data_IF_186834723580
#
_entry.id   IF_186834723580
#
_cell.length_a   1.000
_cell.length_b   1.000
_cell.length_c   1.000
_cell.angle_alpha   90.00
_cell.angle_beta   90.00
_cell.angle_gamma   90.00
#
_symmetry.space_group_name_H-M   'P 1'
#
loop_
_entity.id
_entity.type
_entity.pdbx_description
1 polymer ?
#
# COMPACT_ATOMS: atom_id res chain seq x y z
N UNK A 1 9.57 25.57 -8.71
CA UNK A 1 8.39 24.95 -9.33
C UNK A 1 7.68 25.34 -8.20
N UNK A 2 5.94 25.74 -8.61
CA UNK A 2 4.99 26.22 -8.01
C UNK A 2 4.15 24.84 -7.86
N UNK A 3 3.43 24.44 -7.08
CA UNK A 3 1.98 23.59 -7.69
C UNK A 3 1.00 24.08 -6.89
N UNK A 4 -0.09 23.40 -7.35
CA UNK A 4 -1.72 23.91 -6.20
C UNK A 4 -2.44 22.59 -6.16
N UNK A 5 -2.03 22.11 -5.04
CA UNK A 5 -2.86 21.11 -4.70
C UNK A 5 -4.25 21.02 -4.10
N UNK A 6 -4.96 19.96 -4.43
CA UNK A 6 -6.52 20.17 -4.24
C UNK A 6 -6.54 20.22 -2.28
N UNK A 7 -7.77 20.49 -1.61
CA UNK A 7 -7.80 20.33 -0.21
C UNK A 7 -7.06 19.49 0.89
N UNK A 8 -7.09 18.14 0.14
CA UNK A 8 -6.92 16.96 0.21
C UNK A 8 -5.32 16.72 1.18
N UNK A 9 -5.06 16.23 1.59
CA UNK A 9 -3.56 15.55 1.71
C UNK A 9 -2.66 15.04 1.23
N UNK A 10 -1.65 15.06 1.15
CA UNK A 10 -0.66 14.32 -0.02
C UNK A 10 0.73 13.82 0.93
N UNK A 11 0.93 13.03 0.62
CA UNK A 11 1.77 12.66 0.95
C UNK A 11 3.63 12.22 0.50
N UNK A 12 4.56 12.60 0.50
CA UNK A 12 5.66 12.79 -0.55
C UNK A 12 6.42 11.20 -0.68
N UNK A 13 6.05 10.97 -1.93
CA UNK A 13 7.01 9.04 -1.99
C UNK A 13 8.36 9.64 -2.80
N UNK A 14 9.09 8.41 -1.57
CA UNK A 14 9.45 7.01 -0.47
C UNK A 14 8.87 7.66 0.53
N UNK A 15 9.19 8.60 1.28
CA UNK A 15 9.29 9.15 2.37
C UNK A 15 7.71 8.89 3.29
N UNK A 16 6.75 9.21 2.87
CA UNK A 16 5.16 8.78 3.33
C UNK A 16 5.42 10.46 4.30
N UNK A 17 5.84 11.22 3.98
CA UNK A 17 5.97 12.56 4.70
C UNK A 17 4.60 13.50 4.28
N UNK A 18 4.24 14.13 5.09
CA UNK A 18 2.51 14.65 4.78
C UNK A 18 3.38 16.20 4.05
N UNK A 19 2.87 16.14 3.11
CA UNK A 19 3.21 17.79 2.72
C UNK A 19 1.84 19.27 2.63
N UNK A 20 1.15 18.61 3.23
CA UNK A 20 0.20 19.72 3.69
C UNK A 20 0.27 20.59 4.54
N UNK A 21 0.31 22.17 3.88
CA UNK A 21 0.15 22.91 5.10
C UNK A 21 -1.37 23.33 4.84
N UNK A 22 -1.96 22.76 5.89
CA UNK A 22 -3.23 23.41 6.27
C UNK A 22 -3.79 24.84 6.49
N UNK A 23 -2.89 25.50 6.86
CA UNK A 23 -3.11 26.26 6.64
C UNK A 23 -2.91 27.94 5.87
N UNK A 24 -2.13 26.64 4.30
CA UNK A 24 -1.87 27.87 3.43
C UNK A 24 -3.69 28.00 2.49
N UNK A 25 -3.83 29.03 2.84
CA UNK A 25 -5.02 29.87 1.97
C UNK A 25 -4.75 29.35 0.61
N UNK A 26 -3.83 29.31 -0.26
CA UNK A 26 -3.71 28.95 -1.28
C UNK A 26 -3.40 27.68 -1.75
N UNK A 27 -3.15 27.01 -0.85
CA UNK A 27 -2.83 25.48 -1.06
C UNK A 27 -1.11 25.05 -2.21
N UNK A 28 -0.22 26.31 -2.25
CA UNK A 28 0.79 26.41 -3.25
C UNK A 28 1.99 26.08 -1.88
N UNK A 29 2.87 24.88 -2.75
CA UNK A 29 4.05 24.59 -2.00
C UNK A 29 4.85 24.85 -3.45
N UNK A 30 6.36 25.64 -2.52
CA UNK A 30 7.33 25.55 -3.75
C UNK A 30 8.39 24.50 -3.39
N UNK A 31 8.42 23.60 -4.50
CA UNK A 31 9.26 22.33 -3.95
C UNK A 31 10.49 22.93 -5.31
N UNK A 32 11.88 22.39 -4.27
CA UNK A 32 13.23 22.52 -4.62
C UNK A 32 13.85 21.11 -5.13
N UNK A 33 14.47 21.44 -6.07
CA UNK A 33 14.65 19.98 -6.97
C UNK A 33 16.35 20.39 -8.02
N UNK A 34 16.87 19.61 -8.49
CA UNK A 34 17.87 19.14 -9.03
C UNK A 34 17.00 18.89 -10.60
N UNK A 35 17.57 19.23 -11.73
CA UNK A 35 16.91 18.82 -12.88
C UNK A 35 16.52 17.18 -13.37
N UNK A 36 17.48 15.69 -12.20
CA UNK A 36 17.25 15.07 -12.82
C UNK A 36 16.29 14.39 -11.61
N UNK A 37 15.62 15.59 -10.09
CA UNK A 37 14.51 14.70 -9.58
C UNK A 37 13.23 15.24 -9.50
N UNK A 38 12.44 13.62 -9.48
CA UNK A 38 11.17 13.59 -10.41
C UNK A 38 10.42 13.62 -8.81
N UNK A 39 9.63 14.64 -8.58
CA UNK A 39 8.51 14.66 -6.99
C UNK A 39 7.49 14.08 -7.75
N UNK A 40 7.35 12.66 -6.80
CA UNK A 40 5.84 12.07 -6.61
C UNK A 40 5.48 12.06 -5.55
N UNK A 41 4.09 12.40 -5.37
CA UNK A 41 2.73 12.55 -4.71
C UNK A 41 2.11 11.68 -4.64
N UNK A 42 1.82 11.19 -3.45
CA UNK A 42 0.37 10.30 -3.16
C UNK A 42 -0.34 11.14 -2.80
N UNK A 43 -1.85 11.02 -3.48
CA UNK A 43 -3.21 11.32 -2.47
C UNK A 43 -3.59 10.63 -1.31
N UNK A 44 -3.88 11.22 -0.09
CA UNK A 44 -4.80 10.37 0.79
C UNK A 44 -6.34 9.85 0.46
N UNK A 45 -6.26 8.61 1.51
CA UNK A 45 -7.66 8.09 1.15
C UNK A 45 -7.43 6.97 0.26
N UNK A 46 -6.10 6.55 -0.39
CA UNK A 46 -5.52 6.02 -1.86
C UNK A 46 -4.63 4.43 -1.46
N UNK A 47 -4.91 3.51 -1.50
CA UNK A 47 -3.85 2.43 -1.40
C UNK A 47 -3.52 2.40 -3.04
N UNK A 48 -2.04 2.07 -2.71
CA UNK A 48 -1.23 1.88 -4.14
C UNK A 48 -0.55 0.87 -4.35
N UNK A 49 -0.61 0.04 -4.95
CA UNK A 49 0.16 -0.85 -5.28
C UNK A 49 1.76 -0.81 -6.03
N UNK A 50 2.62 -1.32 -5.32
CA UNK A 50 3.90 -1.59 -6.08
C UNK A 50 4.44 -2.48 -5.95
N UNK A 51 5.99 -2.50 -6.99
CA UNK A 51 6.51 -4.11 -7.13
C UNK A 51 8.09 -3.03 -7.27
N UNK A 52 8.98 -3.83 -6.11
CA UNK A 52 9.77 -2.94 -5.74
C UNK A 52 11.10 -3.32 -6.70
N UNK A 53 11.44 -2.83 -8.03
CA UNK A 53 12.30 -3.47 -8.97
C UNK A 53 13.77 -2.48 -8.66
N UNK A 54 14.06 -2.04 -7.42
CA UNK A 54 15.06 -1.13 -7.15
C UNK A 54 16.24 -2.27 -7.11
N UNK A 55 17.69 -2.21 -7.64
CA UNK A 55 18.16 -3.52 -7.60
C UNK A 55 18.48 -4.32 -8.26
N UNK A 56 16.78 -4.71 -8.87
CA UNK A 56 17.08 -6.06 -10.23
C UNK A 56 17.27 -5.70 -11.54
N UNK A 57 17.21 -6.23 -12.16
CA UNK A 57 17.78 -6.24 -13.78
C UNK A 57 16.42 -6.83 -14.36
N UNK A 58 15.07 -6.19 -14.74
CA UNK A 58 14.05 -6.73 -15.05
C UNK A 58 14.22 -6.30 -16.75
N UNK A 59 13.91 -7.49 -17.22
CA UNK A 59 13.84 -7.48 -18.68
C UNK A 59 13.16 -7.24 -19.28
N UNK A 60 12.08 -7.70 -18.82
CA UNK A 60 10.41 -7.40 -19.64
C UNK A 60 9.27 -7.65 -18.47
N UNK A 61 8.11 -7.35 -19.57
CA UNK A 61 7.27 -7.48 -18.27
C UNK A 61 6.71 -8.44 -17.74
N UNK A 62 7.09 -9.54 -18.27
CA UNK A 62 7.35 -10.99 -17.67
C UNK A 62 7.95 -11.42 -16.26
N UNK A 63 8.67 -10.75 -16.15
CA UNK A 63 9.65 -10.96 -15.47
C UNK A 63 9.05 -9.92 -13.98
N UNK A 64 8.55 -8.88 -14.41
CA UNK A 64 7.52 -7.94 -13.39
C UNK A 64 7.12 -8.35 -12.83
N UNK A 65 6.00 -9.24 -13.86
CA UNK A 65 4.67 -9.80 -12.91
C UNK A 65 5.40 -10.99 -11.88
N UNK A 66 6.43 -11.49 -11.71
CA UNK A 66 7.03 -12.50 -10.73
C UNK A 66 7.41 -11.60 -9.67
N UNK A 67 7.62 -10.18 -10.00
CA UNK A 67 8.13 -9.76 -8.54
C UNK A 67 7.44 -9.08 -7.75
N UNK A 68 7.18 -9.58 -6.34
CA UNK A 68 6.51 -9.18 -5.13
C UNK A 68 5.37 -7.88 -5.01
N UNK A 69 4.39 -7.92 -4.57
CA UNK A 69 3.66 -6.90 -4.55
C UNK A 69 3.59 -6.34 -3.23
N UNK A 70 4.11 -4.80 -3.21
CA UNK A 70 4.31 -3.99 -1.81
C UNK A 70 2.77 -3.06 -1.80
N UNK A 71 2.12 -2.97 -0.98
CA UNK A 71 0.92 -2.13 -0.55
C UNK A 71 1.44 -0.56 0.12
N UNK A 72 1.01 0.31 -0.09
CA UNK A 72 1.20 1.63 -0.19
C UNK A 72 -0.14 2.23 0.89
N UNK A 73 -0.65 1.74 1.70
CA UNK A 73 -1.88 2.49 2.49
C UNK A 73 -2.13 3.64 2.87
N UNK A 74 -2.50 4.76 2.16
CA UNK A 74 -2.33 6.18 2.52
C UNK A 74 -3.63 6.77 3.09
N UNK A 75 -3.43 6.68 4.62
CA UNK A 75 -4.79 7.10 5.43
C UNK A 75 -5.32 8.50 5.29
N UNK A 76 -6.69 8.92 4.74
CA UNK A 76 -6.91 10.08 5.35
C UNK A 76 -7.65 10.21 6.61
N UNK A 77 -7.67 11.13 6.89
CA UNK A 77 -8.32 12.06 8.21
C UNK A 77 -9.48 11.19 9.06
N UNK A 78 -10.27 10.55 7.67
CA UNK A 78 -11.59 9.53 7.92
C UNK A 78 -11.05 8.25 8.05
N UNK A 79 -10.06 8.03 8.37
CA UNK A 79 -9.15 6.46 8.75
C UNK A 79 -9.61 5.65 7.53
N UNK A 80 -9.27 6.48 6.07
CA UNK A 80 -9.88 5.29 5.18
C UNK A 80 -9.20 5.83 4.03
N UNK A 81 -8.88 4.77 2.97
CA UNK A 81 -7.98 4.30 2.22
C UNK A 81 -8.96 3.12 1.00
N UNK A 82 -8.77 3.41 -0.25
CA UNK A 82 -9.45 2.75 -1.42
C UNK A 82 -8.39 2.53 -2.42
N UNK A 83 -8.09 1.25 -3.37
CA UNK A 83 -7.32 0.95 -4.10
C UNK A 83 -8.24 -0.33 -5.02
N UNK A 84 -7.35 -0.27 -6.04
CA UNK A 84 -7.89 -1.49 -7.43
C UNK A 84 -6.31 -1.52 -7.91
N UNK A 85 -6.78 -3.28 -8.00
CA UNK A 85 -5.76 -4.10 -8.46
C UNK A 85 -6.23 -4.58 -9.83
N UNK A 86 -5.71 -4.51 -10.96
CA UNK A 86 -6.13 -5.35 -12.18
C UNK A 86 -4.77 -6.20 -12.89
N UNK A 87 -5.35 -7.47 -12.82
CA UNK A 87 -4.73 -8.27 -13.68
C UNK A 87 -5.13 -8.52 -14.60
N UNK A 88 -4.56 -8.96 -16.08
CA UNK A 88 -4.92 -9.77 -16.90
C UNK A 88 -3.99 -10.62 -17.52
N UNK A 89 -4.53 -11.23 -18.28
CA UNK A 89 -4.01 -12.68 -19.50
C UNK A 89 -2.67 -11.91 -20.30
N UNK A 90 -1.77 -11.51 -20.10
CA UNK A 90 -0.55 -10.98 -21.20
C UNK A 90 -0.76 -9.24 -21.67
N UNK A 91 -0.35 -9.46 -23.24
CA UNK A 91 -0.42 -8.77 -24.00
C UNK A 91 -1.50 -8.46 -25.04
N UNK A 92 -2.93 -8.97 -24.47
CA UNK A 92 -3.91 -8.47 -25.15
C UNK A 92 -4.40 -7.08 -25.67
N UNK A 93 -4.23 -7.05 -26.69
CA UNK A 93 -4.99 -5.77 -27.70
C UNK A 93 -6.60 -5.40 -26.91
N UNK A 94 -7.50 -6.59 -26.43
CA UNK A 94 -8.50 -6.28 -26.23
C UNK A 94 -8.58 -7.04 -24.78
N UNK A 95 -9.72 -6.59 -23.60
CA UNK A 95 -10.12 -7.44 -22.69
C UNK A 95 -11.17 -8.15 -23.42
N UNK A 96 -10.84 -8.83 -24.09
CA UNK A 96 -11.77 -10.15 -24.81
C UNK A 96 -12.44 -10.99 -23.45
N UNK A 97 -13.03 -11.67 -23.62
CA UNK A 97 -13.59 -12.66 -22.79
C UNK A 97 -13.13 -13.06 -21.35
N UNK A 98 -13.65 -11.75 -20.60
CA UNK A 98 -13.72 -11.93 -18.83
C UNK A 98 -12.11 -12.82 -18.90
N UNK A 99 -11.30 -12.51 -18.94
CA UNK A 99 -9.63 -12.88 -18.71
C UNK A 99 -8.69 -12.07 -18.16
N UNK A 100 -9.51 -11.46 -17.01
CA UNK A 100 -9.04 -10.74 -15.86
C UNK A 100 -9.47 -11.10 -14.07
N UNK A 101 -8.68 -10.70 -13.27
CA UNK A 101 -9.20 -10.07 -11.77
C UNK A 101 -8.76 -9.05 -11.67
N UNK A 102 -9.85 -8.35 -11.27
CA UNK A 102 -10.22 -7.19 -10.07
C UNK A 102 -9.96 -7.44 -8.69
N UNK A 103 -8.72 -7.00 -7.99
CA UNK A 103 -8.65 -7.03 -6.34
C UNK A 103 -9.12 -5.25 -6.08
N UNK A 104 -10.22 -5.43 -5.07
CA UNK A 104 -10.30 -4.53 -4.92
C UNK A 104 -9.93 -4.26 -3.25
N UNK A 105 -9.40 -2.97 -2.96
CA UNK A 105 -8.67 -3.29 -0.70
C UNK A 105 -10.02 -1.88 -0.81
N UNK A 106 -10.10 -2.43 0.45
CA UNK A 106 -11.23 -1.05 0.92
C UNK A 106 -10.42 -1.04 2.92
N UNK A 107 -9.84 0.13 2.65
CA UNK A 107 -9.28 0.05 4.52
C UNK A 107 -10.19 1.14 5.05
N UNK A 108 -10.61 0.66 6.76
CA UNK A 108 -11.39 1.09 7.32
C UNK A 108 -11.20 1.16 8.88
N UNK A 109 -10.75 2.37 9.36
CA UNK A 109 -10.28 2.49 10.70
C UNK A 109 -9.19 1.62 11.18
N UNK A 110 -8.98 -0.13 11.29
CA UNK A 110 -7.91 -0.70 11.24
C UNK A 110 -8.02 -2.00 10.52
N UNK A 111 -8.91 -2.18 9.77
CA UNK A 111 -9.50 -3.42 8.75
C UNK A 111 -9.24 -3.07 7.40
N UNK A 112 -8.32 -4.08 6.65
CA UNK A 112 -8.40 -4.06 5.38
C UNK A 112 -9.66 -5.20 4.40
N UNK A 113 -10.27 -5.12 4.22
CA UNK A 113 -11.30 -5.87 3.33
C UNK A 113 -10.41 -6.03 2.12
N UNK A 114 -10.26 -7.15 1.70
CA UNK A 114 -9.95 -7.58 0.26
C UNK A 114 -11.26 -8.15 -0.55
N UNK A 115 -11.43 -8.07 -2.18
CA UNK A 115 -12.06 -8.63 -2.34
C UNK A 115 -11.82 -9.01 -3.96
N UNK A 116 -11.88 -9.79 -4.39
CA UNK A 116 -11.47 -10.49 -5.72
C UNK A 116 -12.41 -10.99 -6.61
N UNK A 117 -12.87 -9.68 -7.98
CA UNK A 117 -13.91 -10.34 -9.14
C UNK A 117 -12.96 -11.24 -9.69
N UNK A 118 -13.58 -12.51 -10.12
CA UNK A 118 -12.54 -13.98 -10.89
C UNK A 118 -13.45 -14.00 -11.72
N UNK A 119 -12.60 -13.61 -12.76
CA UNK A 119 -13.41 -14.38 -14.58
C UNK A 119 -12.59 -15.21 -15.02
N UNK A 120 -13.25 -16.18 -14.89
CA UNK A 120 -12.97 -17.78 -15.80
C UNK A 120 -11.24 -18.26 -15.95
N UNK A 121 -10.56 -18.06 -15.00
CA UNK A 121 -8.87 -17.74 -15.34
C UNK A 121 -8.41 -19.40 -15.13
N UNK A 122 -8.63 -20.23 -16.18
CA UNK A 122 -7.88 -21.46 -15.93
C UNK A 122 -6.40 -21.43 -16.52
N UNK A 123 -5.81 -20.47 -16.19
CA UNK A 123 -4.34 -20.50 -16.83
C UNK A 123 -3.61 -19.22 -16.22
N UNK A 124 -4.10 -18.23 -15.25
CA UNK A 124 -3.52 -18.14 -14.97
C UNK A 124 -3.01 -18.52 -13.74
N UNK A 125 -1.36 -18.38 -13.23
CA UNK A 125 -1.07 -19.10 -11.99
C UNK A 125 -0.82 -17.97 -10.90
N UNK A 126 -2.48 -17.92 -9.94
CA UNK A 126 -2.25 -17.53 -8.74
C UNK A 126 -1.37 -17.05 -7.69
N UNK A 127 -0.47 -18.03 -8.09
CA UNK A 127 0.38 -17.99 -6.72
C UNK A 127 1.64 -16.98 -6.50
N UNK A 128 1.58 -16.40 -7.83
CA UNK A 128 2.50 -15.99 -8.47
C UNK A 128 2.81 -14.04 -7.99
N UNK A 129 1.20 -13.48 -7.17
CA UNK A 129 1.40 -12.44 -6.67
C UNK A 129 1.24 -12.28 -5.32
N UNK A 130 2.47 -12.77 -4.68
CA UNK A 130 3.56 -12.63 -3.27
C UNK A 130 3.22 -10.93 -2.99
N UNK A 131 2.91 -11.17 -1.19
CA UNK A 131 3.23 -9.98 -0.83
C UNK A 131 4.08 -9.73 0.01
N UNK A 132 4.76 -8.23 -0.23
CA UNK A 132 6.26 -8.14 -0.07
C UNK A 132 6.36 -7.20 1.16
N UNK A 133 5.79 -6.09 0.78
CA UNK A 133 5.59 -5.29 2.04
C UNK A 133 4.72 -4.13 2.29
N UNK A 134 3.83 -4.06 3.34
CA UNK A 134 2.63 -3.24 4.05
C UNK A 134 3.28 -1.97 4.48
N UNK A 135 2.85 -0.91 4.08
CA UNK A 135 3.45 0.32 4.57
C UNK A 135 1.79 1.26 4.68
N UNK A 136 1.54 1.44 5.98
CA UNK A 136 0.55 2.10 6.27
C UNK A 136 1.13 3.93 6.90
N UNK A 137 0.66 4.61 6.09
CA UNK A 137 1.31 6.26 6.26
C UNK A 137 0.32 6.55 6.46
N UNK A 138 0.41 7.84 7.28
CA UNK A 138 -0.65 8.68 8.96
C UNK A 138 -0.85 7.80 9.62
N UNK A 139 0.01 6.92 10.13
CA UNK A 139 -0.55 5.96 11.17
C UNK A 139 -1.23 6.20 12.14
N UNK A 140 -0.93 7.78 12.56
CA UNK A 140 -1.52 8.14 13.41
C UNK A 140 -3.21 8.57 13.56
N UNK A 141 -3.65 8.65 12.20
CA UNK A 141 -5.08 8.94 11.97
C UNK A 141 -5.72 7.63 12.57
N UNK A 142 -4.93 6.48 12.55
CA UNK A 142 -5.23 5.16 12.90
C UNK A 142 -5.10 4.86 14.43
N UNK A 143 -3.97 5.28 14.54
CA UNK A 143 -3.19 5.19 16.16
C UNK A 143 -2.60 6.46 16.62
N UNK A 144 -4.00 7.23 17.15
CA UNK A 144 -3.47 8.63 17.32
C UNK A 144 -2.25 8.50 19.00
N UNK A 145 -2.60 7.26 19.62
CA UNK A 145 -1.96 7.43 20.76
C UNK A 145 -0.31 7.21 21.06
N UNK A 146 -0.45 6.36 19.46
CA UNK A 146 1.14 5.51 19.38
C UNK A 146 2.32 6.64 19.33
N UNK A 147 2.62 7.59 19.59
CA UNK A 147 3.47 8.54 19.80
C UNK A 147 3.50 9.13 21.19
N UNK A 148 2.58 8.69 22.40
CA UNK A 148 2.73 8.92 23.54
C UNK A 148 4.14 7.86 24.10
N UNK A 149 4.37 8.57 25.19
CA UNK A 149 5.49 7.87 26.01
C UNK A 149 5.34 6.34 26.89
N UNK A 150 4.21 6.52 27.17
CA UNK A 150 3.12 4.90 27.84
C UNK A 150 3.17 4.42 26.66
N UNK A 151 3.42 4.57 25.81
CA UNK A 151 2.99 3.33 24.45
C UNK A 151 4.27 2.91 23.70
N UNK A 152 5.58 3.34 24.07
CA UNK A 152 7.08 3.12 23.61
C UNK A 152 7.16 1.41 23.72
N UNK A 153 6.49 0.71 24.46
CA UNK A 153 6.74 -0.93 24.44
C UNK A 153 6.17 -1.43 24.14
N UNK A 154 4.91 -0.93 23.46
CA UNK A 154 3.94 -1.67 22.32
C UNK A 154 4.03 -1.58 21.16
N UNK A 155 3.54 -2.84 21.14
CA UNK A 155 3.82 -3.82 19.48
C UNK A 155 2.97 -3.19 18.47
N UNK A 156 2.98 -2.38 17.44
CA UNK A 156 2.37 -2.96 15.96
C UNK A 156 2.43 -4.32 15.41
N UNK A 157 0.66 -4.46 15.21
CA UNK A 157 1.20 -5.78 14.51
C UNK A 157 0.25 -5.59 13.70
N UNK A 158 0.33 -6.58 12.43
CA UNK A 158 -0.44 -6.89 11.36
C UNK A 158 -0.62 -8.48 11.54
N UNK A 159 -2.65 -8.98 11.57
CA UNK A 159 -3.39 -9.91 11.83
C UNK A 159 -3.55 -10.42 10.20
N UNK A 160 -3.18 -11.13 9.54
CA UNK A 160 -3.49 -11.76 8.10
C UNK A 160 -4.33 -12.60 7.97
N UNK A 161 -5.61 -12.72 7.86
CA UNK A 161 -6.81 -13.70 8.11
C UNK A 161 -6.70 -14.11 6.55
N UNK A 162 -6.02 -15.30 6.12
CA UNK A 162 -6.24 -16.41 5.34
C UNK A 162 -7.13 -17.08 5.59
N UNK A 163 -8.04 -18.27 4.24
CA UNK A 163 -9.45 -19.47 4.43
C UNK A 163 -8.74 -20.03 5.27
N UNK A 164 -7.82 -20.05 6.01
CA UNK A 164 -7.99 -21.42 7.21
C UNK A 164 -6.73 -21.35 8.07
N UNK A 165 -6.26 -20.19 7.85
CA UNK A 165 -5.15 -19.78 9.06
C UNK A 165 -5.03 -18.26 9.09
N UNK A 166 -4.27 -17.72 10.51
CA UNK A 166 -3.65 -16.25 10.92
C UNK A 166 -2.46 -16.33 10.72
N UNK A 167 -2.24 -15.29 10.56
CA UNK A 167 -0.53 -14.85 10.56
C UNK A 167 -0.40 -13.78 11.25
N UNK A 168 0.33 -13.45 12.34
CA UNK A 168 1.13 -12.40 13.01
C UNK A 168 1.88 -11.78 12.30
N UNK A 169 2.14 -10.58 11.80
CA UNK A 169 3.51 -9.83 11.62
C UNK A 169 3.90 -8.47 12.52
N UNK A 170 5.06 -8.65 13.46
CA UNK A 170 5.15 -7.86 13.59
C UNK A 170 5.32 -6.47 13.01
N UNK A 171 5.03 -5.17 13.09
CA UNK A 171 5.72 -3.43 12.42
C UNK A 171 6.49 -2.34 12.93
N UNK A 172 7.20 -1.87 12.03
CA UNK A 172 7.81 -1.55 12.74
C UNK A 172 7.55 0.48 12.67
N UNK A 173 7.57 1.25 13.63
CA UNK A 173 7.01 2.33 13.51
C UNK A 173 7.97 3.50 12.94
N UNK A 174 8.06 4.04 12.23
CA UNK A 174 8.98 5.46 11.89
C UNK A 174 7.97 6.69 12.17
N UNK A 175 8.78 7.03 12.80
CA UNK A 175 8.33 8.51 13.89
C UNK A 175 8.10 9.37 13.13
N UNK A 176 9.62 9.83 12.47
CA UNK A 176 9.28 10.83 11.52
C UNK A 176 8.10 11.33 10.30
N UNK A 177 8.37 9.97 9.63
CA UNK A 177 7.76 9.97 8.60
C UNK A 177 5.78 9.59 8.94
N UNK A 178 5.88 9.26 10.07
CA UNK A 178 4.37 9.21 10.51
C UNK A 178 3.64 7.91 9.87
N UNK A 179 4.89 6.60 10.06
CA UNK A 179 4.54 5.34 9.04
C UNK A 179 4.92 4.33 10.00
N UNK A 180 4.21 3.18 9.44
CA UNK A 180 4.40 1.78 9.83
C UNK A 180 4.25 1.03 8.76
N UNK A 181 5.82 0.46 8.78
CA UNK A 181 6.09 -0.81 7.62
C UNK A 181 5.81 -2.21 8.10
N UNK A 182 5.18 -3.05 7.90
CA UNK A 182 5.10 -4.64 7.94
C UNK A 182 5.32 -5.12 6.70
N UNK A 183 7.01 -5.95 6.77
CA UNK A 183 7.86 -6.54 6.37
C UNK A 183 6.78 -8.26 6.40
N UNK A 184 6.57 -8.80 4.88
CA UNK A 184 6.27 -9.82 4.87
C UNK A 184 6.71 -10.97 4.24
N UNK A 185 7.82 -10.62 3.85
CA UNK A 185 9.16 -11.28 3.11
C UNK A 185 9.39 -12.45 3.51
N UNK A 186 10.00 -12.57 4.80
CA UNK A 186 10.38 -13.35 5.72
C UNK A 186 9.67 -14.80 5.82
N UNK A 187 8.24 -14.65 5.49
CA UNK A 187 7.51 -15.72 5.69
C UNK A 187 8.14 -16.80 4.57
N UNK A 188 8.47 -18.04 4.98
CA UNK A 188 8.42 -19.15 4.17
C UNK A 188 7.16 -19.08 3.12
N UNK A 189 7.28 -19.89 2.43
CA UNK A 189 6.15 -19.88 1.27
C UNK A 189 5.29 -18.72 1.39
N UNK A 190 5.72 -17.42 1.31
CA UNK A 190 5.00 -16.13 0.93
C UNK A 190 3.59 -16.04 1.27
N UNK A 191 2.75 -14.97 1.07
CA UNK A 191 1.86 -14.41 1.38
C UNK A 191 0.95 -14.38 -0.44
N UNK A 192 0.11 -14.64 -0.77
CA UNK A 192 -0.46 -14.67 -1.92
C UNK A 192 -1.71 -13.39 -1.82
N UNK A 193 -1.71 -12.51 -2.24
CA UNK A 193 -2.77 -11.73 -2.72
C UNK A 193 -4.62 -12.00 -2.44
N UNK A 194 -4.61 -13.45 -3.21
CA UNK A 194 -5.61 -13.71 -3.51
C UNK A 194 -6.22 -14.90 -2.30
N UNK A 195 -5.36 -15.22 -1.69
CA UNK A 195 -5.68 -16.00 -0.22
C UNK A 195 -6.12 -15.20 1.09
N UNK A 196 -5.66 -13.69 0.63
CA UNK A 196 -6.27 -12.84 1.73
C UNK A 196 -7.71 -12.73 1.95
N UNK A 197 -8.64 -12.70 2.82
CA UNK A 197 -9.87 -12.24 3.24
C UNK A 197 -9.62 -10.67 3.54
N UNK A 198 -9.09 -10.59 4.63
CA UNK A 198 -9.10 -9.71 5.55
C UNK A 198 -7.53 -9.29 6.12
N UNK A 199 -6.94 -7.92 6.49
CA UNK A 199 -6.21 -8.12 7.27
C UNK A 199 -6.42 -6.81 8.67
N UNK A 200 -6.04 -6.81 9.70
CA UNK A 200 -6.08 -6.04 10.44
C UNK A 200 -4.97 -5.53 11.40
N UNK A 201 -4.78 -3.72 11.39
CA UNK A 201 -4.09 -3.62 12.11
C UNK A 201 -4.27 -3.36 13.67
N UNK A 202 -3.00 -4.10 14.46
CA UNK A 202 -3.84 -4.34 15.79
C UNK A 202 -2.17 -3.30 16.68
N UNK A 203 -2.46 -2.69 17.78
CA UNK A 203 -1.60 -2.17 18.40
C UNK A 203 -2.13 -2.88 19.64
N UNK A 204 -0.54 -3.77 20.66
CA UNK A 204 -0.95 -4.44 21.38
C UNK A 204 0.37 -4.19 22.42
#
# INVERSE_FOLDING_TARGET
>A
MKFIFPKEGFNRYPTGKLIMNKNDANNKITLSGKLDEVHIFLREGFIVPKQNTFEKYILNTMKLREEKLDLIINVNSLKQSHGVIFFDNDDANTISDKKYYKVELNFTDNVMNISTEKNNLAKYNYNDHILGTIELWNANNVFPDANKEENKDKKYCLEIQLAKEKKDIEGNYDLENNKLVFDINGKENGISLFDINKILFNFK
#
